data_IF_214893927494
#
_entry.id   IF_214893927494
#
_cell.length_a   1.000
_cell.length_b   1.000
_cell.length_c   1.000
_cell.angle_alpha   90.00
_cell.angle_beta   90.00
_cell.angle_gamma   90.00
#
_symmetry.space_group_name_H-M   'P 1'
#
loop_
_entity.id
_entity.type
_entity.pdbx_description
1 polymer ?
#
# COMPACT_ATOMS: atom_id res chain seq x y z
N UNK A 1 4.44 -17.05 0.48
CA UNK A 1 3.28 -17.34 -0.01
C UNK A 1 2.93 -18.91 0.33
N UNK A 2 3.30 -19.74 0.55
CA UNK A 2 3.21 -20.99 1.19
C UNK A 2 3.01 -21.17 2.78
N UNK A 3 3.41 -20.41 3.43
CA UNK A 3 2.90 -20.38 4.64
C UNK A 3 1.61 -19.99 5.29
N UNK A 4 0.98 -19.23 4.38
CA UNK A 4 -0.67 -18.51 4.60
C UNK A 4 -1.05 -19.26 3.93
N UNK A 5 -0.78 -20.30 3.10
CA UNK A 5 -1.70 -21.01 2.54
C UNK A 5 -1.98 -22.50 3.35
N UNK A 6 -0.28 -22.48 3.63
CA UNK A 6 -0.39 -23.74 4.81
C UNK A 6 -1.36 -23.92 5.95
N UNK A 7 -1.34 -22.71 6.43
CA UNK A 7 -2.30 -22.27 7.71
C UNK A 7 -3.83 -22.05 7.23
N UNK A 8 -4.32 -21.61 6.04
CA UNK A 8 -4.99 -21.58 5.52
C UNK A 8 -5.90 -22.71 5.48
N UNK A 9 -5.08 -23.69 4.87
CA UNK A 9 -5.37 -25.29 4.57
C UNK A 9 -5.67 -26.12 5.73
N UNK A 10 -4.79 -25.67 6.34
CA UNK A 10 -4.84 -26.01 8.12
C UNK A 10 -6.62 -26.30 8.65
N UNK A 11 -6.71 -24.82 9.01
CA UNK A 11 -7.75 -24.02 9.27
C UNK A 11 -8.69 -24.38 8.66
N UNK A 12 -9.15 -24.63 7.50
CA UNK A 12 -9.95 -24.99 6.48
C UNK A 12 -10.24 -26.97 6.46
N UNK A 13 -9.49 -27.67 6.99
CA UNK A 13 -9.54 -29.23 7.35
C UNK A 13 -9.90 -29.11 8.59
N UNK A 14 -9.47 -28.37 9.40
CA UNK A 14 -9.97 -28.26 10.79
C UNK A 14 -11.87 -27.96 11.16
N UNK A 15 -12.04 -26.94 10.35
CA UNK A 15 -13.30 -26.55 9.88
C UNK A 15 -14.22 -27.23 9.12
N UNK A 16 -13.63 -27.95 8.12
CA UNK A 16 -14.21 -29.52 7.77
C UNK A 16 -14.56 -30.53 8.73
N UNK A 17 -13.73 -30.70 9.31
CA UNK A 17 -13.71 -32.09 10.71
C UNK A 17 -14.75 -31.31 11.62
N UNK A 18 -14.47 -30.51 11.87
CA UNK A 18 -15.38 -29.53 12.76
C UNK A 18 -16.97 -29.89 12.17
N UNK A 19 -17.49 -29.41 11.43
CA UNK A 19 -18.47 -29.44 10.39
C UNK A 19 -19.22 -30.97 10.40
N UNK A 20 -18.42 -31.64 9.99
CA UNK A 20 -18.67 -33.01 9.82
C UNK A 20 -18.87 -33.94 11.21
N UNK A 21 -18.17 -33.77 12.26
CA UNK A 21 -18.42 -33.83 13.52
C UNK A 21 -20.07 -33.15 14.07
N UNK A 22 -20.26 -32.32 13.71
CA UNK A 22 -21.54 -31.48 14.08
C UNK A 22 -22.29 -32.29 13.53
N UNK A 23 -22.72 -32.24 12.36
CA UNK A 23 -23.83 -33.25 11.03
C UNK A 23 -24.18 -34.80 11.72
N UNK A 24 -22.87 -35.81 11.76
CA UNK A 24 -23.60 -36.61 11.66
C UNK A 24 -23.08 -37.19 13.44
N UNK A 25 -22.91 -36.66 14.82
CA UNK A 25 -22.59 -37.02 15.82
C UNK A 25 -23.95 -37.39 16.25
N UNK A 26 -23.52 -39.10 16.31
CA UNK A 26 -24.21 -40.05 17.56
C UNK A 26 -24.18 -39.08 18.85
N UNK A 27 -24.61 -40.08 19.88
CA UNK A 27 -24.79 -39.95 21.37
C UNK A 27 -23.44 -40.27 22.16
N UNK A 28 -22.72 -40.27 21.75
CA UNK A 28 -20.78 -40.78 22.09
C UNK A 28 -20.10 -39.94 22.43
N UNK A 29 -19.53 -40.14 23.83
CA UNK A 29 -18.66 -38.98 24.35
C UNK A 29 -17.07 -38.80 24.07
N UNK A 30 -16.88 -40.32 23.24
CA UNK A 30 -15.79 -40.12 21.84
C UNK A 30 -15.51 -38.82 21.29
N UNK A 31 -16.78 -38.79 20.82
CA UNK A 31 -17.05 -37.79 19.38
C UNK A 31 -16.99 -36.95 20.04
N UNK A 32 -17.45 -36.38 20.90
CA UNK A 32 -17.66 -35.37 21.62
C UNK A 32 -16.35 -34.55 22.24
N UNK A 33 -15.29 -35.61 23.00
CA UNK A 33 -14.38 -34.93 23.56
C UNK A 33 -13.16 -34.78 21.63
N UNK A 34 -13.62 -35.08 20.94
CA UNK A 34 -12.71 -35.24 19.74
C UNK A 34 -12.80 -33.96 18.92
N UNK A 35 -14.50 -33.34 19.09
CA UNK A 35 -14.60 -31.80 18.47
C UNK A 35 -13.91 -30.64 19.60
N UNK A 36 -13.92 -31.10 20.50
CA UNK A 36 -13.01 -30.39 21.82
C UNK A 36 -11.72 -30.39 21.27
N UNK A 37 -11.08 -31.88 21.04
CA UNK A 37 -9.76 -31.22 20.72
C UNK A 37 -9.10 -30.65 19.33
N UNK A 38 -10.46 -30.58 18.48
CA UNK A 38 -10.50 -29.85 16.98
C UNK A 38 -10.20 -28.72 17.05
N UNK A 39 -11.38 -28.11 17.88
CA UNK A 39 -11.60 -26.68 18.69
C UNK A 39 -10.57 -26.10 18.95
N UNK A 40 -10.03 -26.77 20.33
CA UNK A 40 -8.80 -26.41 20.93
C UNK A 40 -7.61 -26.13 20.19
N UNK A 41 -7.49 -27.01 18.95
CA UNK A 41 -6.38 -26.75 17.52
C UNK A 41 -6.92 -25.41 16.83
N UNK A 42 -8.13 -25.45 16.52
CA UNK A 42 -8.98 -24.67 15.45
C UNK A 42 -8.45 -22.87 15.76
N UNK A 43 -8.92 -23.09 17.24
CA UNK A 43 -8.53 -21.75 17.66
C UNK A 43 -6.98 -20.84 17.44
N UNK A 44 -6.24 -21.67 17.93
CA UNK A 44 -5.17 -20.71 17.82
C UNK A 44 -4.47 -20.76 16.38
N UNK A 45 -4.57 -21.56 15.73
CA UNK A 45 -4.04 -21.55 14.21
C UNK A 45 -4.51 -20.66 13.01
N UNK A 46 -6.26 -20.28 13.88
CA UNK A 46 -6.54 -19.10 12.91
C UNK A 46 -6.66 -18.25 13.52
N UNK A 47 -6.50 -17.94 14.87
CA UNK A 47 -5.75 -17.04 15.46
C UNK A 47 -4.39 -16.36 14.82
N UNK A 48 -3.35 -17.22 14.84
CA UNK A 48 -1.86 -17.27 14.09
C UNK A 48 -1.96 -16.71 12.33
N UNK A 49 -2.75 -17.37 12.05
CA UNK A 49 -3.71 -17.48 10.02
C UNK A 49 -3.63 -15.51 10.06
N UNK A 50 -5.21 -15.57 11.03
CA UNK A 50 -4.92 -13.85 11.30
C UNK A 50 -3.76 -12.98 11.43
N UNK A 51 -3.33 -13.17 12.50
CA UNK A 51 -2.16 -12.62 12.67
C UNK A 51 -1.18 -12.10 11.45
N UNK A 52 -0.82 -13.52 11.13
CA UNK A 52 -0.26 -13.48 10.11
C UNK A 52 -0.72 -12.40 8.62
N UNK A 53 -2.01 -12.27 8.63
CA UNK A 53 -2.77 -11.38 7.47
C UNK A 53 -2.84 -9.94 8.05
N UNK A 54 -2.90 -10.01 9.21
CA UNK A 54 -3.02 -8.22 9.82
C UNK A 54 -1.91 -7.49 9.73
N UNK A 55 -0.58 -8.72 10.22
CA UNK A 55 0.75 -7.77 9.72
C UNK A 55 1.86 -7.83 8.61
N UNK A 56 1.31 -8.19 7.95
CA UNK A 56 0.94 -7.96 6.23
C UNK A 56 0.84 -6.78 5.45
N UNK A 57 1.61 -6.31 4.97
CA UNK A 57 1.06 -5.21 3.51
C UNK A 57 -0.03 -5.63 3.01
N UNK A 58 -0.98 -4.90 2.51
CA UNK A 58 -2.11 -5.07 1.68
C UNK A 58 -1.31 -5.58 0.61
N UNK A 59 -2.34 -6.75 -0.14
CA UNK A 59 -1.63 -6.68 -1.84
C UNK A 59 -2.62 -5.96 -2.50
N UNK A 60 -2.37 -5.18 -3.06
CA UNK A 60 -2.44 -4.04 -4.47
C UNK A 60 -4.01 -5.20 -5.32
N UNK A 61 -3.01 -6.18 -5.64
CA UNK A 61 -4.38 -7.40 -6.25
C UNK A 61 -5.12 -7.72 -6.07
N UNK A 62 -5.72 -7.39 -5.08
CA UNK A 62 -6.86 -7.86 -4.51
C UNK A 62 -7.55 -6.61 -3.83
N UNK A 63 -7.40 -5.31 -3.84
CA UNK A 63 -8.23 -4.47 -4.00
C UNK A 63 -9.31 -3.73 -4.81
N UNK A 64 -9.84 -3.99 -4.85
CA UNK A 64 -11.14 -4.08 -6.01
C UNK A 64 -12.08 -3.29 -5.89
N UNK A 65 -12.53 -2.78 -4.53
CA UNK A 65 -13.82 -1.95 -4.10
C UNK A 65 -12.72 -0.35 -4.26
N UNK A 66 -11.46 -0.20 -4.26
CA UNK A 66 -11.10 0.65 -4.50
C UNK A 66 -10.22 1.70 -5.88
N UNK A 67 -10.13 0.38 -6.81
CA UNK A 67 -10.05 1.13 -8.42
C UNK A 67 -10.04 2.28 -8.88
N UNK A 68 -11.20 3.30 -7.87
CA UNK A 68 -11.47 4.48 -8.77
C UNK A 68 -10.60 5.19 -7.73
N UNK A 69 -10.03 5.07 -7.10
CA UNK A 69 -8.38 6.22 -6.36
C UNK A 69 -8.31 6.98 -7.76
N UNK A 70 -8.14 8.03 -8.02
CA UNK A 70 -7.56 8.74 -8.68
C UNK A 70 -5.96 8.85 -8.67
N UNK A 71 -5.17 9.65 -7.75
CA UNK A 71 -4.05 9.42 -6.78
C UNK A 71 -4.24 9.34 -5.31
N UNK A 72 -3.01 8.70 -4.96
CA UNK A 72 -1.96 8.77 -3.37
C UNK A 72 -1.06 9.57 -3.21
N UNK A 73 -0.60 9.76 -2.28
CA UNK A 73 1.08 10.52 -1.80
C UNK A 73 1.38 9.46 -1.10
N UNK A 74 2.56 9.57 -2.39
CA UNK A 74 3.34 8.51 -0.92
C UNK A 74 4.13 8.94 -0.66
N UNK A 75 4.57 8.38 1.09
CA UNK A 75 4.56 8.75 2.44
C UNK A 75 6.18 8.48 2.67
N UNK A 76 5.91 7.13 1.92
CA UNK A 76 7.49 5.87 2.07
C UNK A 76 7.76 5.15 1.59
N UNK A 77 8.59 4.31 1.60
CA UNK A 77 8.80 3.39 0.40
C UNK A 77 10.01 2.32 0.38
N UNK A 78 9.93 1.19 0.45
CA UNK A 78 11.11 -0.01 0.42
C UNK A 78 10.83 -0.75 -0.70
N UNK A 79 12.08 -0.89 -1.55
CA UNK A 79 12.07 -1.68 -2.72
C UNK A 79 13.09 -2.98 -2.28
N UNK A 80 12.38 -4.48 -2.52
CA UNK A 80 13.30 -5.44 -2.38
C UNK A 80 13.28 -6.32 -4.08
N UNK A 81 14.09 -6.00 -4.59
CA UNK A 81 14.73 -6.79 -5.92
C UNK A 81 14.09 -7.81 -6.02
N UNK A 82 13.28 -8.28 -7.34
CA UNK A 82 12.81 -9.29 -7.47
C UNK A 82 11.43 -10.28 -6.55
N UNK A 83 11.32 -9.58 -5.48
CA UNK A 83 10.42 -9.55 -4.04
C UNK A 83 8.96 -8.65 -4.59
N UNK A 84 8.92 -7.31 -4.54
CA UNK A 84 8.24 -6.41 -4.30
C UNK A 84 8.60 -5.17 -3.73
N UNK A 85 7.90 -3.87 -4.27
CA UNK A 85 8.12 -2.18 -4.25
C UNK A 85 7.16 -2.28 -3.37
N UNK A 86 7.35 -2.26 -1.83
CA UNK A 86 6.86 -1.98 -0.73
C UNK A 86 6.15 -0.23 -0.27
N UNK A 87 4.76 0.23 0.02
CA UNK A 87 4.90 1.39 -0.65
C UNK A 87 3.56 1.83 0.90
N UNK A 88 3.81 2.99 1.25
CA UNK A 88 3.46 3.49 2.13
C UNK A 88 2.46 4.82 1.62
N UNK A 89 1.03 4.32 1.33
CA UNK A 89 0.34 5.84 0.88
C UNK A 89 -0.86 6.42 1.70
N UNK A 90 -0.74 7.84 1.64
CA UNK A 90 -1.63 8.59 2.46
C UNK A 90 -2.77 8.87 1.57
N UNK A 91 -3.91 9.03 2.08
CA UNK A 91 -4.83 9.01 0.64
C UNK A 91 -5.59 10.51 1.18
N UNK A 92 -6.38 11.60 -0.12
CA UNK A 92 -6.78 12.79 0.61
C UNK A 92 -8.32 12.41 1.27
N UNK A 93 -8.65 13.00 2.39
CA UNK A 93 -9.42 12.63 3.43
C UNK A 93 -9.57 11.70 4.28
N UNK A 94 -8.28 10.78 4.48
CA UNK A 94 -7.91 10.01 5.30
C UNK A 94 -6.63 10.42 5.75
N UNK A 95 -6.76 10.68 7.46
CA UNK A 95 -5.24 10.70 7.79
C UNK A 95 -4.35 9.16 8.42
N UNK A 96 -5.11 8.16 8.35
CA UNK A 96 -4.14 6.90 8.59
C UNK A 96 -3.57 6.62 7.47
N UNK A 97 -1.92 6.38 7.09
CA UNK A 97 -1.55 5.64 6.24
C UNK A 97 -1.76 4.59 6.10
N UNK A 98 -1.99 3.53 4.87
CA UNK A 98 -1.77 2.32 4.63
C UNK A 98 -0.50 1.92 3.78
N UNK A 99 -0.17 0.72 4.46
CA UNK A 99 0.88 -0.38 3.71
C UNK A 99 0.56 -1.10 2.28
N UNK A 100 1.24 -1.01 1.90
CA UNK A 100 0.97 -1.70 0.43
C UNK A 100 1.80 -2.64 -0.64
N UNK A 101 2.04 -3.62 -1.20
CA UNK A 101 3.19 -3.96 -1.79
C UNK A 101 2.64 -4.35 -3.29
N UNK A 102 3.74 -3.92 -3.73
CA UNK A 102 3.18 -4.01 -5.81
C UNK A 102 4.06 -5.32 -6.06
N UNK A 103 3.71 -5.68 -6.88
CA UNK A 103 4.99 -7.19 -7.80
C UNK A 103 5.79 -6.46 -8.67
N UNK A 104 6.79 -6.78 -8.16
CA UNK A 104 8.43 -6.45 -8.34
C UNK A 104 8.53 -6.10 -9.83
N UNK A 105 8.77 -5.16 -10.22
CA UNK A 105 9.18 -4.64 -11.83
C UNK A 105 10.14 -3.68 -12.12
N UNK A 106 10.69 -3.72 -12.88
CA UNK A 106 11.95 -3.13 -13.62
C UNK A 106 11.67 -1.67 -13.57
N UNK A 107 10.94 -1.77 -14.46
CA UNK A 107 9.98 -0.36 -15.19
C UNK A 107 9.47 0.86 -13.93
N UNK A 108 8.63 0.07 -13.16
CA UNK A 108 8.11 0.37 -11.82
C UNK A 108 9.01 0.91 -10.78
N UNK A 109 10.25 0.32 -10.57
CA UNK A 109 11.10 0.62 -9.22
C UNK A 109 11.94 2.05 -10.21
N UNK A 110 12.15 1.80 -11.64
CA UNK A 110 13.03 2.79 -12.25
C UNK A 110 12.32 4.53 -12.42
N UNK A 111 10.87 4.07 -12.22
CA UNK A 111 9.76 5.34 -12.57
C UNK A 111 10.05 5.92 -11.19
N UNK A 112 9.78 4.83 -10.01
CA UNK A 112 9.75 5.50 -8.69
C UNK A 112 11.18 6.06 -8.48
N UNK A 113 12.24 5.96 -8.23
CA UNK A 113 13.69 6.33 -7.96
C UNK A 113 13.61 7.75 -8.93
N UNK A 114 13.16 7.95 -9.94
CA UNK A 114 13.56 9.02 -10.86
C UNK A 114 12.12 10.50 -10.25
N UNK A 115 10.75 9.59 -10.12
CA UNK A 115 10.09 10.56 -8.83
C UNK A 115 10.97 10.93 -7.86
N UNK A 116 11.32 9.91 -6.88
CA UNK A 116 11.84 10.37 -5.67
C UNK A 116 13.04 11.37 -5.96
N UNK A 117 13.78 11.22 -6.70
CA UNK A 117 15.29 12.19 -6.99
C UNK A 117 14.60 13.58 -7.60
N UNK A 118 13.64 13.30 -8.34
CA UNK A 118 12.77 14.72 -8.63
C UNK A 118 12.24 14.97 -7.67
N UNK A 119 11.10 14.83 -6.86
CA UNK A 119 10.66 15.33 -5.71
C UNK A 119 11.35 15.89 -4.53
N UNK A 120 12.58 15.30 -4.52
CA UNK A 120 13.87 15.75 -4.11
C UNK A 120 14.51 16.79 -4.17
N UNK A 121 15.03 17.31 -5.06
CA UNK A 121 15.36 18.36 -5.75
C UNK A 121 14.52 19.65 -5.95
N UNK A 122 13.02 18.87 -5.89
CA UNK A 122 12.14 20.08 -5.95
C UNK A 122 11.51 20.47 -4.46
N UNK A 123 11.94 19.76 -3.40
CA UNK A 123 10.98 19.76 -2.32
C UNK A 123 9.76 19.28 -2.39
N UNK A 124 9.15 18.43 -3.49
CA UNK A 124 7.69 18.10 -3.20
C UNK A 124 7.43 16.51 -2.98
N UNK A 125 6.65 16.11 -3.10
CA UNK A 125 5.97 14.78 -2.78
C UNK A 125 6.05 14.13 -3.72
N UNK A 126 6.16 12.91 -3.69
CA UNK A 126 5.77 11.41 -4.57
C UNK A 126 4.30 11.16 -4.76
N UNK A 127 3.63 11.30 -5.47
CA UNK A 127 2.38 10.89 -5.99
C UNK A 127 2.38 9.47 -6.95
N UNK A 128 1.43 8.67 -6.90
CA UNK A 128 0.96 7.75 -7.64
C UNK A 128 -0.15 7.53 -8.21
N UNK A 129 -0.73 7.67 -9.21
CA UNK A 129 -1.60 7.23 -10.27
C UNK A 129 -1.86 6.04 -10.19
N UNK A 130 -3.70 6.39 -10.31
CA UNK A 130 -4.28 4.70 -9.98
C UNK A 130 -3.76 3.58 -9.02
N UNK A 131 -3.25 3.87 -8.00
CA UNK A 131 -2.29 2.73 -6.97
C UNK A 131 -2.81 1.28 -7.41
N UNK A 132 -4.41 0.81 -7.36
CA UNK A 132 -4.78 -0.44 -7.32
C UNK A 132 -4.92 -0.63 -9.22
N UNK A 133 -4.42 0.13 -10.12
CA UNK A 133 -4.91 -0.50 -11.59
C UNK A 133 -4.04 -1.86 -11.85
N UNK A 134 -4.74 -2.45 -12.32
CA UNK A 134 -3.64 -3.96 -13.31
C UNK A 134 -2.46 -4.36 -13.45
N UNK A 135 -2.69 -3.34 -14.51
CA UNK A 135 -1.44 -2.92 -15.77
C UNK A 135 -0.69 -1.59 -15.33
N UNK A 136 -0.38 -1.35 -14.07
CA UNK A 136 0.44 -0.41 -13.96
C UNK A 136 1.58 -0.40 -14.20
N UNK A 137 2.57 -1.65 -14.45
CA UNK A 137 3.74 -1.70 -15.70
C UNK A 137 3.66 -1.14 -16.90
N UNK A 138 2.48 -1.04 -17.66
CA UNK A 138 2.41 -0.91 -19.17
C UNK A 138 1.98 0.53 -18.78
N UNK A 139 1.66 1.83 -17.89
CA UNK A 139 1.66 2.65 -17.64
C UNK A 139 2.73 3.74 -17.92
N UNK A 140 3.18 5.10 -18.79
CA UNK A 140 3.80 5.37 -18.90
C UNK A 140 4.54 6.58 -17.75
N UNK A 141 3.37 6.56 -16.81
CA UNK A 141 3.67 7.39 -15.36
C UNK A 141 2.42 6.82 -14.42
N UNK A 142 3.20 6.00 -13.65
CA UNK A 142 2.59 5.67 -12.21
C UNK A 142 3.19 6.88 -11.03
N UNK A 143 4.65 6.68 -11.02
CA UNK A 143 5.16 7.65 -10.16
C UNK A 143 5.56 8.67 -10.44
N UNK A 144 5.18 9.66 -9.86
CA UNK A 144 5.29 11.61 -11.07
C UNK A 144 5.95 12.55 -9.41
N UNK A 145 6.56 13.26 -9.29
CA UNK A 145 6.55 14.46 -8.76
C UNK A 145 5.20 15.01 -8.16
N UNK A 146 4.79 15.52 -7.21
CA UNK A 146 3.74 16.51 -7.03
C UNK A 146 3.49 17.92 -7.87
N UNK A 147 2.93 17.95 -8.87
CA UNK A 147 3.11 19.38 -9.36
C UNK A 147 3.03 20.86 -8.74
N UNK A 148 3.79 21.44 -9.31
CA UNK A 148 4.41 22.90 -8.67
C UNK A 148 2.90 23.72 -9.03
N UNK A 149 2.64 23.85 -7.87
CA UNK A 149 1.50 25.15 -8.09
C UNK A 149 2.65 26.70 -8.93
N UNK A 150 2.31 26.92 -9.85
CA UNK A 150 2.91 27.90 -10.33
C UNK A 150 3.23 29.35 -9.79
N UNK A 151 4.24 29.71 -9.15
CA UNK A 151 4.59 30.83 -8.51
C UNK A 151 3.48 31.86 -8.63
N UNK A 152 3.00 32.82 -7.35
CA UNK A 152 2.09 33.97 -7.53
C UNK A 152 2.23 35.49 -8.76
N UNK A 153 1.46 35.73 -9.15
CA UNK A 153 1.72 36.16 -10.78
C UNK A 153 2.61 37.56 -10.16
N UNK A 154 4.17 37.64 -10.67
CA UNK A 154 5.05 38.66 -10.15
C UNK A 154 3.65 40.20 -10.34
N UNK A 155 3.83 40.59 -9.13
CA UNK A 155 3.52 41.87 -8.85
C UNK A 155 4.05 42.81 -9.74
N UNK A 156 3.79 43.19 -10.83
CA UNK A 156 4.87 44.21 -11.63
C UNK A 156 4.17 45.46 -11.22
N UNK A 157 4.90 45.70 -9.65
CA UNK A 157 4.60 46.89 -8.55
C UNK A 157 5.34 47.73 -10.09
N UNK A 158 4.46 48.69 -10.34
CA UNK A 158 4.25 49.57 -11.40
C UNK A 158 5.37 50.79 -10.75
N UNK A 159 6.46 51.14 -10.48
CA UNK A 159 7.50 51.41 -10.03
C UNK A 159 8.14 51.84 -11.63
N UNK A 160 6.94 53.04 -12.69
CA UNK A 160 8.18 53.77 -13.88
C UNK A 160 8.53 54.77 -13.10
N UNK A 161 9.90 54.28 -12.56
CA UNK A 161 10.51 55.33 -12.47
C UNK A 161 11.87 55.27 -12.23
N UNK A 162 12.92 55.21 -13.01
CA UNK A 162 14.09 54.00 -13.18
C UNK A 162 15.54 55.05 -11.86
N UNK A 163 15.75 54.14 -11.32
CA UNK A 163 16.21 54.56 -9.91
C UNK A 163 17.50 54.83 -10.41
N UNK A 164 17.67 56.52 -10.39
CA UNK A 164 18.75 57.18 -10.75
C UNK A 164 20.10 57.00 -9.57
N UNK A 165 20.92 56.38 -9.63
CA UNK A 165 21.88 56.35 -8.57
C UNK A 165 23.15 57.49 -8.54
N UNK A 166 22.51 58.25 -8.35
CA UNK A 166 23.80 59.58 -8.00
C UNK A 166 24.42 59.60 -7.05
N UNK A 167 25.45 58.84 -7.79
CA UNK A 167 27.17 58.63 -7.09
C UNK A 167 27.59 59.83 -6.58
N UNK A 168 27.30 59.84 -4.96
CA UNK A 168 28.38 60.94 -4.42
C UNK A 168 29.61 60.92 -4.45
N UNK A 169 30.21 61.67 -5.15
CA UNK A 169 31.67 61.65 -5.29
C UNK A 169 31.72 63.42 -3.78
N UNK A 170 32.44 63.06 -3.09
CA UNK A 170 33.10 63.76 -2.03
C UNK A 170 34.19 63.02 -1.70
#
# INVERSE_FOLDING_TARGET
>A
MNELLALFAIVAVLAAVLANIGIWSPRRLWVKLSAVVVVALFLPAAYAAFAELLSRPKPVSIEWAQRAVPEAVVLGSSMIEDKAIYLWLGFEGQDEPRAFALPWSENLAKQMRMAQQQAEAEGTKVMVRQPFEKNLDEMERVFYPEPRTPPPPKQVSQSTAPLVFKGTND
#
